data_IF_720175609807
#
_entry.id   IF_720175609807
#
_cell.length_a   1.000
_cell.length_b   1.000
_cell.length_c   1.000
_cell.angle_alpha   90.00
_cell.angle_beta   90.00
_cell.angle_gamma   90.00
#
_symmetry.space_group_name_H-M   'P 1'
#
loop_
_entity.id
_entity.type
_entity.pdbx_description
1 polymer ?
#
# COMPACT_ATOMS: atom_id res chain seq x y z
N UNK A 1 -20.10 -0.92 13.57
CA UNK A 1 -19.91 -0.23 12.61
C UNK A 1 -20.20 -0.92 11.25
N UNK A 2 -21.15 -0.57 10.49
CA UNK A 2 -21.39 -0.84 8.97
C UNK A 2 -20.93 -1.97 8.47
N UNK A 3 -22.22 -2.67 8.97
CA UNK A 3 -22.69 -3.84 8.09
C UNK A 3 -22.39 -4.24 6.56
N UNK A 4 -21.44 -3.94 5.90
CA UNK A 4 -20.95 -3.93 4.61
C UNK A 4 -21.15 -4.63 3.64
N UNK A 5 -22.50 -5.73 3.42
CA UNK A 5 -23.13 -6.74 2.40
C UNK A 5 -22.55 -6.33 0.78
N UNK A 6 -22.31 -4.85 0.62
CA UNK A 6 -21.34 -4.92 -0.47
C UNK A 6 -21.16 -3.74 -0.48
N UNK A 7 -20.09 -3.11 -0.40
CA UNK A 7 -19.66 -1.40 -0.16
C UNK A 7 -19.48 -0.90 -1.81
N UNK A 8 -20.52 -0.10 -2.13
CA UNK A 8 -20.46 1.20 -2.71
C UNK A 8 -19.05 1.64 -2.68
N UNK A 9 -18.08 1.29 -3.96
CA UNK A 9 -17.07 1.79 -4.76
C UNK A 9 -16.47 2.74 -3.99
N UNK A 10 -17.69 3.86 -3.80
CA UNK A 10 -17.48 5.21 -3.22
C UNK A 10 -17.24 5.36 -1.48
N UNK A 11 -18.08 3.98 -0.56
CA UNK A 11 -17.74 3.96 0.69
C UNK A 11 -16.49 3.42 1.20
N UNK A 12 -15.52 2.51 -0.21
CA UNK A 12 -14.96 1.99 -0.18
C UNK A 12 -13.28 2.86 -0.05
N UNK A 13 -13.17 3.96 -0.93
CA UNK A 13 -12.50 5.19 -1.40
C UNK A 13 -12.43 6.51 0.11
N UNK A 14 -13.86 6.41 0.40
CA UNK A 14 -13.86 6.93 1.94
C UNK A 14 -13.05 6.46 2.66
N UNK A 15 -13.26 4.95 3.12
CA UNK A 15 -12.33 4.31 4.21
C UNK A 15 -10.98 4.17 3.96
N UNK A 16 -10.66 4.42 2.47
CA UNK A 16 -8.86 4.04 2.06
C UNK A 16 -8.70 5.82 2.18
N UNK A 17 -9.63 6.80 2.15
CA UNK A 17 -8.98 8.17 2.10
C UNK A 17 -8.88 8.71 3.77
N UNK A 18 -9.74 7.93 4.97
CA UNK A 18 -9.52 7.82 5.83
C UNK A 18 -8.32 7.26 6.82
N UNK A 19 -8.02 6.28 6.02
CA UNK A 19 -6.70 5.71 6.66
C UNK A 19 -5.19 6.33 6.26
N UNK A 20 -5.39 6.86 4.91
CA UNK A 20 -3.82 7.41 4.84
C UNK A 20 -4.16 8.92 4.90
N UNK A 21 -5.19 9.87 5.37
CA UNK A 21 -5.32 11.44 5.47
C UNK A 21 -5.33 11.37 7.00
N UNK A 22 -5.93 10.21 7.66
CA UNK A 22 -6.26 10.49 9.28
C UNK A 22 -5.68 9.83 9.94
N UNK A 23 -5.90 8.20 10.08
CA UNK A 23 -5.28 7.34 10.86
C UNK A 23 -3.45 7.34 10.50
N UNK A 24 -2.66 7.53 8.97
CA UNK A 24 -1.84 7.41 8.53
C UNK A 24 -1.38 8.57 8.43
N UNK A 25 -2.04 10.00 9.23
CA UNK A 25 -1.75 11.44 8.65
C UNK A 25 -0.34 11.44 8.99
N UNK A 26 0.21 12.17 7.72
CA UNK A 26 1.62 12.51 7.55
C UNK A 26 2.43 13.31 8.52
N UNK A 27 1.66 14.24 9.63
CA UNK A 27 1.98 14.89 10.28
C UNK A 27 2.72 13.86 11.68
N UNK A 28 2.31 12.71 11.46
CA UNK A 28 3.24 11.36 12.88
C UNK A 28 3.91 11.05 12.34
N UNK A 29 4.83 10.87 13.69
CA UNK A 29 5.79 9.92 13.80
C UNK A 29 5.66 8.48 13.21
N UNK A 30 6.75 7.57 12.47
CA UNK A 30 7.14 6.25 12.57
C UNK A 30 6.53 5.67 13.71
N UNK A 31 6.70 5.71 14.92
CA UNK A 31 6.52 5.35 16.01
C UNK A 31 4.83 5.52 16.31
N UNK A 32 4.42 7.14 16.15
CA UNK A 32 3.11 7.01 16.21
C UNK A 32 1.68 6.54 15.11
N UNK A 33 2.33 6.08 14.61
CA UNK A 33 1.51 5.43 13.29
C UNK A 33 1.38 4.17 13.84
N UNK A 34 2.94 3.42 14.08
CA UNK A 34 2.55 2.49 14.30
C UNK A 34 1.47 1.79 15.11
N UNK A 35 1.66 3.08 16.35
CA UNK A 35 0.36 2.76 17.61
C UNK A 35 -0.58 2.85 17.47
N UNK A 36 -1.30 4.03 15.94
CA UNK A 36 -2.12 4.10 15.85
C UNK A 36 -2.77 3.01 15.14
N UNK A 37 -2.36 2.52 14.31
CA UNK A 37 -2.38 1.45 13.53
C UNK A 37 -2.52 0.28 13.92
N UNK A 38 -1.98 -0.29 15.04
CA UNK A 38 -2.30 -1.50 16.40
C UNK A 38 -3.44 -1.15 16.61
N UNK A 39 -3.78 0.21 17.27
CA UNK A 39 -5.03 0.69 17.90
C UNK A 39 -5.93 0.26 16.93
N UNK A 40 -6.10 1.03 16.10
CA UNK A 40 -6.90 0.70 14.79
C UNK A 40 -7.23 -0.82 14.95
N UNK A 41 -6.12 -1.59 14.57
CA UNK A 41 -6.61 -3.18 13.95
C UNK A 41 -7.07 -4.05 15.32
N UNK A 42 -6.70 -3.30 16.52
CA UNK A 42 -7.24 -4.51 17.80
C UNK A 42 -8.36 -3.57 17.90
N UNK A 43 -8.86 -2.69 17.60
CA UNK A 43 -10.69 -2.39 17.71
C UNK A 43 -11.95 -2.98 16.60
N UNK A 44 -10.70 -3.64 15.97
CA UNK A 44 -11.76 -4.22 14.11
C UNK A 44 -12.31 -5.62 14.87
N UNK A 45 -13.25 -5.73 14.72
CA UNK A 45 -14.13 -7.48 15.17
C UNK A 45 -13.27 -8.23 14.35
N UNK A 46 -12.54 -9.51 14.99
CA UNK A 46 -12.28 -10.59 14.22
C UNK A 46 -12.74 -10.73 12.58
N UNK A 47 -14.15 -11.22 12.61
CA UNK A 47 -15.24 -11.61 11.57
C UNK A 47 -14.81 -10.51 10.54
N UNK A 48 -14.59 -8.92 10.71
CA UNK A 48 -14.52 -7.65 10.33
C UNK A 48 -13.03 -7.42 9.62
N UNK A 49 -11.63 -8.22 9.95
CA UNK A 49 -10.73 -7.92 10.14
C UNK A 49 -10.02 -8.23 8.66
N UNK A 50 -11.05 -9.42 7.66
CA UNK A 50 -11.19 -9.61 6.42
C UNK A 50 -11.21 -8.18 5.48
N UNK A 51 -11.70 -7.34 6.23
CA UNK A 51 -12.02 -6.13 4.89
C UNK A 51 -10.56 -5.66 5.03
N UNK A 52 -9.98 -5.42 6.03
CA UNK A 52 -8.41 -4.94 6.31
C UNK A 52 -7.53 -5.42 5.53
N UNK A 53 -7.97 -6.92 5.31
CA UNK A 53 -6.93 -7.49 4.64
C UNK A 53 -6.94 -7.61 2.85
N UNK A 54 -8.15 -7.24 2.24
CA UNK A 54 -8.87 -7.05 1.56
C UNK A 54 -8.20 -5.62 0.83
N UNK A 55 -8.03 -4.44 1.70
CA UNK A 55 -7.28 -3.61 0.98
C UNK A 55 -5.72 -3.90 0.81
N UNK A 56 -5.23 -4.47 1.65
CA UNK A 56 -3.44 -4.52 1.46
C UNK A 56 -3.65 -5.44 -0.13
N UNK A 57 -4.35 -6.66 0.41
CA UNK A 57 -4.47 -7.20 -1.57
C UNK A 57 -4.43 -6.78 -2.64
N UNK A 58 -5.28 -5.56 -2.60
CA UNK A 58 -6.23 -4.47 -3.49
C UNK A 58 -4.85 -3.76 -3.86
N UNK A 59 -4.22 -2.79 -2.61
CA UNK A 59 -2.77 -2.05 -2.72
C UNK A 59 -2.03 -2.84 -3.69
N UNK A 60 -1.57 -4.31 -3.63
CA UNK A 60 -0.80 -5.55 -3.76
C UNK A 60 -1.15 -5.21 -5.08
N UNK A 61 -2.26 -5.73 -5.44
CA UNK A 61 -2.89 -6.23 -6.62
C UNK A 61 -2.41 -4.78 -8.03
N UNK A 62 -2.88 -3.28 -7.02
CA UNK A 62 -2.40 -1.97 -8.41
C UNK A 62 -1.08 -2.29 -8.07
N UNK A 63 -0.33 -2.54 -7.43
CA UNK A 63 1.32 -2.30 -7.36
C UNK A 63 1.84 -3.25 -8.73
N UNK A 64 1.15 -4.29 -8.64
CA UNK A 64 1.72 -5.29 -9.83
C UNK A 64 1.38 -5.29 -11.33
N UNK A 65 -0.07 -4.69 -11.18
CA UNK A 65 -0.70 -4.10 -12.68
C UNK A 65 0.15 -2.46 -13.25
N UNK A 66 0.69 -1.86 -12.65
CA UNK A 66 1.77 -0.96 -12.84
C UNK A 66 3.01 -0.74 -12.73
N UNK A 67 3.35 -2.13 -12.09
CA UNK A 67 5.17 -2.43 -12.36
C UNK A 67 4.78 -3.18 -13.89
N UNK A 68 3.87 -4.26 -14.14
CA UNK A 68 3.48 -4.86 -15.28
C UNK A 68 3.22 -3.56 -16.38
N UNK A 69 2.34 -2.59 -16.23
CA UNK A 69 2.45 -1.48 -16.77
C UNK A 69 3.65 -0.60 -17.40
N UNK A 70 4.56 -0.29 -16.64
CA UNK A 70 5.71 -0.08 -16.48
C UNK A 70 6.71 -0.86 -17.35
N UNK A 71 6.89 -1.96 -16.79
CA UNK A 71 7.92 -2.78 -17.80
C UNK A 71 7.22 -2.74 -19.41
N UNK A 72 5.83 -3.30 -19.66
CA UNK A 72 5.81 -3.06 -21.37
C UNK A 72 6.04 -1.73 -21.72
N UNK A 73 5.69 -0.53 -21.33
CA UNK A 73 6.26 1.24 -21.61
C UNK A 73 7.64 0.44 -22.08
N UNK A 74 8.20 0.57 -21.19
CA UNK A 74 9.99 0.12 -21.25
C UNK A 74 10.15 -0.34 -22.25
N UNK A 75 9.69 -2.13 -22.59
CA UNK A 75 9.92 -2.92 -23.66
C UNK A 75 9.53 -2.27 -25.21
N UNK A 76 8.05 -1.20 -25.24
CA UNK A 76 7.81 -0.65 -26.09
C UNK A 76 8.94 0.78 -26.81
N UNK A 77 9.53 0.99 -25.52
CA UNK A 77 10.18 2.29 -25.68
C UNK A 77 11.56 1.61 -26.38
N UNK A 78 11.79 0.46 -25.63
CA UNK A 78 13.73 -0.49 -27.01
C UNK A 78 12.82 -0.96 -28.15
N UNK A 79 11.81 -1.00 -28.05
CA UNK A 79 10.73 -1.82 -29.49
C UNK A 79 9.95 -1.22 -30.05
N UNK A 80 10.22 0.05 -30.53
CA UNK A 80 8.83 0.69 -30.78
C UNK A 80 7.76 0.14 -32.13
N UNK A 81 8.13 -0.41 -32.73
CA UNK A 81 7.59 -1.00 -34.21
C UNK A 81 7.22 -2.37 -33.22
N UNK A 82 7.18 -3.15 -32.39
CA UNK A 82 6.38 -3.91 -31.93
C UNK A 82 4.37 -3.96 -31.71
N UNK A 83 3.69 -4.34 -32.66
CA UNK A 83 2.69 -3.99 -32.20
C UNK A 83 1.84 -5.11 -31.47
N UNK A 84 2.93 -6.10 -31.31
CA UNK A 84 1.98 -7.22 -29.86
C UNK A 84 2.50 -6.23 -28.46
N UNK A 85 3.87 -5.76 -28.65
CA UNK A 85 3.82 -4.59 -27.23
C UNK A 85 2.83 -3.69 -27.17
N UNK A 86 2.56 -2.80 -28.04
CA UNK A 86 1.56 -1.92 -27.93
C UNK A 86 -0.31 -2.60 -27.44
N UNK A 87 -0.11 -3.93 -28.09
CA UNK A 87 -1.63 -4.44 -26.98
C UNK A 87 -1.16 -4.85 -25.79
N UNK A 88 -0.46 -5.46 -25.67
CA UNK A 88 0.13 -5.73 -24.27
C UNK A 88 0.36 -4.48 -23.15
N UNK A 89 0.77 -3.02 -23.83
CA UNK A 89 0.26 -2.12 -23.14
C UNK A 89 -0.59 -1.40 -22.94
N UNK A 90 -1.94 -1.95 -24.15
CA UNK A 90 -2.70 -0.88 -23.73
C UNK A 90 -4.03 -2.08 -23.20
N UNK A 91 -3.58 -3.46 -22.83
CA UNK A 91 -4.42 -4.27 -21.67
C UNK A 91 -3.95 -3.79 -20.35
N UNK A 92 -3.01 -3.31 -20.16
CA UNK A 92 -1.97 -3.35 -18.94
C UNK A 92 -2.53 -1.99 -18.47
N UNK A 93 -2.95 -0.87 -19.37
CA UNK A 93 -3.54 0.12 -19.06
C UNK A 93 -5.37 0.14 -18.58
N UNK A 94 -5.56 -1.09 -19.48
CA UNK A 94 -7.08 -1.41 -18.98
C UNK A 94 -6.84 -2.11 -17.53
N UNK A 95 -5.96 -2.82 -17.36
CA UNK A 95 -6.16 -3.44 -15.72
C UNK A 95 -6.18 -2.18 -14.64
N UNK A 96 -5.61 -1.22 -14.93
CA UNK A 96 -5.10 -0.19 -13.76
C UNK A 96 -6.15 0.46 -14.16
N UNK A 97 -6.67 1.14 -15.32
CA UNK A 97 -8.10 1.99 -15.10
C UNK A 97 -9.40 1.20 -14.83
N UNK A 98 -9.52 -0.29 -14.76
CA UNK A 98 -10.49 -0.61 -14.52
C UNK A 98 -10.50 -0.95 -12.31
N UNK A 99 -9.39 -0.60 -12.16
CA UNK A 99 -9.24 -0.74 -10.43
C UNK A 99 -9.74 0.69 -9.88
N UNK A 100 -9.69 1.59 -10.91
CA UNK A 100 -9.71 3.13 -10.26
C UNK A 100 -11.13 3.83 -10.37
N UNK A 101 -11.40 5.05 -9.73
CA UNK A 101 -13.14 5.41 -9.90
C UNK A 101 -13.37 5.86 -11.13
N UNK A 102 -14.30 5.82 -11.52
CA UNK A 102 -14.95 7.17 -12.82
C UNK A 102 -14.33 8.55 -12.47
N UNK A 103 -13.47 8.79 -13.23
CA UNK A 103 -13.15 10.34 -13.24
C UNK A 103 -14.59 11.05 -13.93
N UNK A 104 -15.54 10.79 -14.38
CA UNK A 104 -16.58 11.60 -13.97
C UNK A 104 -17.04 11.16 -16.11
N UNK A 105 -18.11 12.30 -16.04
CA UNK A 105 -18.97 11.51 -17.91
C UNK A 105 -17.80 12.43 -18.71
N UNK A 106 -16.67 13.23 -18.44
CA UNK A 106 -15.74 13.95 -19.32
C UNK A 106 -14.13 13.60 -19.32
N UNK A 107 -14.51 12.40 -18.79
CA UNK A 107 -12.93 11.70 -18.97
C UNK A 107 -12.57 10.60 -18.78
N UNK A 108 -11.69 9.67 -20.06
CA UNK A 108 -11.46 8.67 -19.76
C UNK A 108 -10.63 8.11 -19.06
N UNK A 109 -10.91 7.06 -18.43
CA UNK A 109 -9.91 6.29 -17.37
C UNK A 109 -8.77 5.68 -18.27
N UNK A 110 -8.74 5.07 -19.27
CA UNK A 110 -8.19 4.78 -20.07
C UNK A 110 -6.82 5.73 -20.53
N UNK A 111 -7.45 6.99 -21.17
CA UNK A 111 -6.31 7.72 -21.51
C UNK A 111 -5.48 8.20 -20.49
N UNK A 112 -6.62 8.57 -19.38
CA UNK A 112 -5.53 9.04 -18.04
C UNK A 112 -4.71 8.30 -17.93
N UNK A 113 -4.71 6.92 -17.21
CA UNK A 113 -3.88 6.31 -17.51
C UNK A 113 -2.76 6.56 -18.32
N UNK A 114 -3.18 6.48 -19.14
CA UNK A 114 -1.98 6.54 -20.68
C UNK A 114 -1.24 7.23 -20.31
N UNK A 115 -1.84 8.63 -20.52
CA UNK A 115 -1.12 9.71 -20.73
C UNK A 115 -0.09 9.61 -19.40
N UNK A 116 -0.44 9.19 -18.29
CA UNK A 116 0.35 9.05 -16.97
C UNK A 116 1.55 8.36 -17.18
N UNK A 117 1.53 6.88 -18.10
CA UNK A 117 2.77 6.13 -18.18
C UNK A 117 3.72 6.14 -19.70
N UNK A 118 2.68 6.69 -20.75
CA UNK A 118 3.15 7.00 -21.78
C UNK A 118 3.94 8.35 -21.85
N UNK A 119 3.97 9.53 -21.48
CA UNK A 119 4.48 10.99 -21.68
C UNK A 119 5.79 10.68 -21.18
N UNK A 120 6.42 11.60 -22.25
CA UNK A 120 7.88 11.63 -21.70
C UNK A 120 8.43 12.18 -20.54
N UNK A 121 7.59 11.97 -19.67
CA UNK A 121 8.24 12.85 -17.91
C UNK A 121 9.13 11.44 -17.66
N UNK A 122 10.17 11.29 -17.29
CA UNK A 122 10.79 10.47 -17.01
C UNK A 122 11.00 11.08 -14.90
N UNK A 123 10.97 11.85 -14.64
CA UNK A 123 10.56 12.22 -13.51
C UNK A 123 9.11 11.81 -13.39
N UNK A 124 8.12 11.45 -14.03
CA UNK A 124 6.96 10.93 -13.54
C UNK A 124 7.35 9.38 -13.53
N UNK A 125 8.03 8.36 -13.96
CA UNK A 125 8.31 7.35 -14.18
C UNK A 125 9.06 7.00 -13.05
N UNK A 126 10.02 7.44 -12.64
CA UNK A 126 11.03 7.45 -11.86
C UNK A 126 9.74 7.70 -10.43
N UNK A 127 9.23 8.66 -10.26
CA UNK A 127 8.34 8.92 -9.04
C UNK A 127 7.17 7.37 -8.66
N UNK A 128 6.64 7.48 -9.96
CA UNK A 128 5.57 5.65 -9.91
C UNK A 128 6.71 4.48 -9.63
N UNK A 129 7.69 4.50 -9.89
CA UNK A 129 8.95 3.22 -9.53
C UNK A 129 9.39 3.06 -8.15
N UNK A 130 9.70 4.21 -7.13
CA UNK A 130 9.44 4.76 -6.09
C UNK A 130 8.73 4.17 -5.21
N UNK A 131 6.95 4.77 -5.73
CA UNK A 131 6.20 4.48 -5.16
C UNK A 131 5.77 2.75 -5.02
N UNK A 132 5.89 2.32 -5.81
CA UNK A 132 5.55 0.73 -6.04
C UNK A 132 7.25 -0.50 -5.32
N UNK A 133 7.90 0.41 -5.36
CA UNK A 133 8.94 -0.14 -4.57
C UNK A 133 8.64 -0.82 -3.03
N UNK A 134 8.87 -1.91 -2.92
CA UNK A 134 7.98 -2.45 -1.37
C UNK A 134 9.22 -2.24 -0.35
N UNK A 135 10.45 -2.07 -1.13
CA UNK A 135 11.32 -1.50 0.12
C UNK A 135 11.56 0.15 0.17
N UNK A 136 11.00 0.83 -0.85
CA UNK A 136 10.76 2.05 -0.10
C UNK A 136 10.27 2.25 0.61
N UNK A 137 11.22 3.29 2.00
CA UNK A 137 11.36 4.02 3.28
C UNK A 137 9.90 4.81 3.09
N UNK A 138 9.57 4.86 4.26
CA UNK A 138 8.14 6.28 4.29
C UNK A 138 8.48 6.85 3.78
N UNK A 139 9.96 7.93 4.07
CA UNK A 139 10.18 9.05 3.69
C UNK A 139 10.22 9.32 1.84
N UNK A 140 10.68 8.58 1.47
CA UNK A 140 11.01 8.27 0.23
C UNK A 140 9.19 8.19 -0.37
N UNK A 141 8.53 7.62 0.07
CA UNK A 141 7.03 7.51 -0.31
C UNK A 141 6.22 8.97 -0.38
N UNK A 142 6.58 9.01 1.05
CA UNK A 142 6.21 10.60 1.34
C UNK A 142 6.29 11.62 0.37
N UNK A 143 7.40 11.87 0.11
CA UNK A 143 8.50 12.95 -0.94
C UNK A 143 7.68 12.61 -2.13
N UNK A 144 7.81 11.24 -2.82
CA UNK A 144 7.31 11.28 -4.05
C UNK A 144 5.68 10.93 -4.61
N UNK A 145 4.97 10.69 -3.64
CA UNK A 145 3.42 11.41 -3.51
C UNK A 145 3.36 12.86 -3.34
N UNK A 146 4.45 13.45 -2.70
CA UNK A 146 4.00 15.36 -2.69
C UNK A 146 4.74 15.40 -4.05
N UNK A 147 5.10 14.83 -4.11
CA UNK A 147 5.82 15.63 -5.76
C UNK A 147 5.10 15.11 -6.91
N UNK A 148 4.56 13.98 -6.94
CA UNK A 148 4.04 13.61 -8.16
C UNK A 148 2.73 14.87 -8.07
N UNK A 149 1.84 14.59 -7.23
CA UNK A 149 0.47 15.32 -7.03
C UNK A 149 1.35 16.83 -7.56
N UNK A 150 2.32 17.43 -7.53
CA UNK A 150 2.67 18.41 -7.88
C UNK A 150 3.13 19.08 -9.16
N UNK A 151 3.55 17.65 -9.54
CA UNK A 151 3.60 17.74 -11.02
C UNK A 151 3.05 17.55 -11.70
N UNK A 152 1.70 17.06 -11.36
CA UNK A 152 0.25 16.86 -11.73
C UNK A 152 -0.21 18.36 -12.31
N UNK A 153 -0.42 19.23 -11.56
CA UNK A 153 -0.98 20.51 -11.49
C UNK A 153 -1.85 20.63 -11.92
N UNK A 154 -3.07 19.93 -10.94
CA UNK A 154 -4.49 19.86 -10.82
C UNK A 154 -5.02 20.04 -9.65
N UNK A 155 -6.09 21.18 -10.31
CA UNK A 155 -6.92 22.10 -9.52
C UNK A 155 -7.00 21.23 -8.34
N UNK A 156 -7.12 21.42 -6.72
CA UNK A 156 -7.82 20.38 -6.27
C UNK A 156 -9.10 20.56 -5.40
N UNK A 157 -9.38 19.38 -5.85
CA UNK A 157 -11.30 18.91 -5.81
C UNK A 157 -11.37 18.67 -7.21
N UNK A 158 -10.64 18.86 -8.39
CA UNK A 158 -11.03 18.59 -10.07
C UNK A 158 -11.58 17.02 -9.85
N UNK A 159 -12.24 16.56 -10.63
CA UNK A 159 -12.32 14.93 -11.19
C UNK A 159 -10.94 14.46 -11.76
N UNK A 160 -10.33 14.83 -12.01
CA UNK A 160 -8.72 14.17 -12.26
C UNK A 160 -7.77 13.89 -11.15
N UNK A 161 -7.92 15.13 -10.56
CA UNK A 161 -7.36 15.16 -9.21
C UNK A 161 -7.69 14.19 -8.17
N UNK A 162 -9.09 13.48 -8.08
CA UNK A 162 -9.41 12.78 -7.06
C UNK A 162 -9.08 11.70 -7.79
N UNK A 163 -8.96 11.24 -9.47
CA UNK A 163 -8.42 10.54 -9.71
C UNK A 163 -7.16 9.78 -9.63
N UNK A 164 -6.23 10.84 -10.19
CA UNK A 164 -4.44 10.23 -9.66
C UNK A 164 -4.71 10.62 -8.03
N UNK A 165 -5.43 11.50 -7.03
CA UNK A 165 -4.78 11.36 -5.42
C UNK A 165 -4.96 9.64 -5.45
N UNK A 166 -6.30 8.89 -5.58
CA UNK A 166 -6.98 7.56 -5.44
C UNK A 166 -5.65 6.41 -6.16
N UNK A 167 -4.99 6.79 -7.35
CA UNK A 167 -3.85 6.25 -7.91
C UNK A 167 -2.88 6.05 -6.89
N UNK A 168 -2.40 7.19 -6.81
CA UNK A 168 -1.32 7.42 -5.74
C UNK A 168 -1.41 6.43 -4.35
N UNK A 169 -2.51 6.86 -3.19
CA UNK A 169 -2.78 6.24 -2.37
C UNK A 169 -3.04 4.58 -2.35
N UNK A 170 -3.14 3.73 -3.53
CA UNK A 170 -3.54 2.56 -4.06
C UNK A 170 -2.01 2.45 -3.96
N UNK A 171 -0.77 2.95 -4.65
CA UNK A 171 0.37 2.80 -5.38
C UNK A 171 1.53 2.62 -4.20
N UNK A 172 1.29 3.87 -3.42
CA UNK A 172 1.86 3.90 -1.89
C UNK A 172 1.38 2.51 -1.14
N UNK A 173 2.99 1.85 -0.66
CA UNK A 173 3.00 1.10 0.25
C UNK A 173 2.65 1.80 1.79
N UNK A 174 1.60 3.00 1.73
CA UNK A 174 1.82 3.62 3.71
C UNK A 174 1.64 2.92 4.42
N UNK A 175 1.20 1.64 4.24
CA UNK A 175 0.23 1.15 5.62
C UNK A 175 1.52 0.45 6.51
N UNK A 176 2.53 -0.04 6.44
CA UNK A 176 3.49 -0.35 6.49
C UNK A 176 4.90 -0.59 5.71
N UNK A 177 5.28 0.46 5.69
CA UNK A 177 6.65 0.79 4.83
C UNK A 177 7.46 -0.03 5.29
N UNK A 178 8.95 -0.25 4.70
CA UNK A 178 10.06 -1.18 5.36
C UNK A 178 10.44 -0.75 6.51
N UNK A 179 10.67 0.68 6.98
CA UNK A 179 11.37 1.09 8.13
C UNK A 179 10.25 1.06 9.19
N UNK A 180 9.02 1.46 9.09
CA UNK A 180 7.44 0.91 9.46
C UNK A 180 7.58 -0.44 10.18
N UNK A 181 8.22 -1.53 9.61
CA UNK A 181 8.10 -3.04 10.13
C UNK A 181 8.88 -2.49 11.67
N UNK A 182 10.38 -2.58 10.99
CA UNK A 182 11.12 -1.96 12.51
C UNK A 182 10.38 -1.79 14.01
N UNK A 183 10.03 -0.56 13.66
CA UNK A 183 9.26 0.20 14.35
C UNK A 183 8.14 -0.49 15.04
N UNK A 184 7.07 -1.27 14.39
CA UNK A 184 5.65 -2.11 14.80
C UNK A 184 6.61 -3.05 15.19
N UNK A 185 7.65 -3.64 15.05
CA UNK A 185 8.22 -4.65 15.94
C UNK A 185 8.20 -4.80 17.17
N UNK A 186 9.38 -2.99 17.88
CA UNK A 186 9.16 -2.45 18.41
C UNK A 186 8.30 -2.37 19.77
N UNK A 187 7.27 -1.50 19.04
CA UNK A 187 5.95 -1.55 20.01
C UNK A 187 5.54 -2.97 20.31
N UNK A 188 5.50 -4.21 19.23
CA UNK A 188 4.80 -5.19 19.59
C UNK A 188 5.66 -5.48 21.13
N UNK A 189 6.85 -5.49 20.77
CA UNK A 189 7.88 -6.08 22.10
C UNK A 189 7.83 -5.59 22.84
N UNK A 190 7.37 -4.14 23.17
CA UNK A 190 7.17 -3.01 24.35
C UNK A 190 5.59 -3.59 24.96
N UNK A 191 4.67 -3.87 24.17
CA UNK A 191 3.68 -4.52 24.84
C UNK A 191 3.48 -6.02 25.18
N UNK A 192 4.07 -6.54 24.51
CA UNK A 192 4.57 -7.62 25.39
C UNK A 192 4.66 -8.02 26.59
N UNK A 193 6.51 -7.22 26.71
CA UNK A 193 6.86 -7.08 27.97
C UNK A 193 5.89 -6.66 28.65
N UNK A 194 4.98 -5.44 28.81
CA UNK A 194 4.05 -4.90 29.36
C UNK A 194 2.73 -5.72 29.80
N UNK A 195 2.82 -7.15 29.14
CA UNK A 195 1.81 -7.88 29.46
C UNK A 195 0.06 -7.97 28.21
N UNK A 196 0.23 -6.54 28.04
CA UNK A 196 -0.65 -5.88 26.97
C UNK A 196 -1.10 -6.93 25.73
N UNK A 197 -1.24 -8.17 26.05
CA UNK A 197 -2.03 -9.18 24.95
C UNK A 197 -2.67 -8.22 23.81
N UNK A 198 -3.73 -7.73 24.30
CA UNK A 198 -4.66 -7.03 23.36
C UNK A 198 -4.27 -6.26 22.55
N UNK A 199 -2.89 -5.79 22.43
CA UNK A 199 -2.22 -4.87 21.25
C UNK A 199 -1.29 -5.73 21.14
N UNK A 200 -0.49 -6.55 21.86
CA UNK A 200 0.86 -7.18 21.06
C UNK A 200 0.32 -8.23 19.88
N UNK A 201 -1.00 -9.14 20.07
CA UNK A 201 -1.29 -9.65 19.16
C UNK A 201 -1.97 -8.71 17.90
N UNK A 202 -2.39 -7.93 18.10
CA UNK A 202 -3.11 -7.80 16.91
C UNK A 202 -1.96 -7.13 15.92
N UNK A 203 -1.05 -6.32 16.80
CA UNK A 203 0.35 -6.04 15.81
C UNK A 203 1.25 -7.37 15.52
N UNK A 204 1.64 -8.83 15.60
CA UNK A 204 2.40 -9.51 15.06
C UNK A 204 0.96 -9.96 13.91
N UNK A 205 -0.20 -9.95 14.22
CA UNK A 205 -1.44 -10.40 12.94
C UNK A 205 -1.23 -9.36 11.92
N UNK A 206 -0.97 -7.89 12.31
CA UNK A 206 -0.98 -7.32 11.34
C UNK A 206 0.17 -7.17 10.38
N UNK A 207 1.36 -7.54 11.11
CA UNK A 207 2.53 -8.13 10.35
C UNK A 207 2.95 -8.96 9.46
N UNK A 208 2.03 -10.31 10.20
CA UNK A 208 1.57 -12.11 8.96
C UNK A 208 0.95 -11.54 8.19
N UNK A 209 0.14 -10.66 8.14
CA UNK A 209 -0.97 -9.62 6.88
C UNK A 209 -0.30 -9.44 5.84
N UNK A 210 0.17 -8.22 6.41
CA UNK A 210 1.27 -7.54 5.56
C UNK A 210 2.27 -8.18 4.86
N UNK A 211 3.21 -8.91 5.78
CA UNK A 211 4.08 -9.74 5.19
C UNK A 211 3.61 -11.16 3.88
N UNK A 212 2.35 -11.22 4.53
CA UNK A 212 2.11 -12.31 3.32
C UNK A 212 1.74 -11.62 2.07
N UNK A 213 1.32 -10.29 1.78
CA UNK A 213 0.64 -9.87 0.48
C UNK A 213 2.02 -9.09 -0.03
N UNK A 214 3.16 -8.49 0.81
CA UNK A 214 4.27 -7.83 0.72
C UNK A 214 5.74 -8.64 1.32
N UNK A 215 6.26 -9.81 1.31
CA UNK A 215 7.06 -10.50 1.82
C UNK A 215 8.07 -10.26 2.09
N UNK A 216 8.73 -9.11 0.88
CA UNK A 216 9.79 -8.07 1.27
C UNK A 216 10.05 -7.62 1.98
N UNK A 217 8.88 -6.75 2.98
CA UNK A 217 8.91 -5.81 3.85
C UNK A 217 9.75 -6.37 5.54
N UNK A 218 9.52 -7.98 5.30
CA UNK A 218 10.20 -8.19 6.46
C UNK A 218 10.73 -9.37 6.50
N UNK A 219 11.81 -9.31 5.39
CA UNK A 219 12.90 -9.83 5.23
C UNK A 219 14.20 -9.23 6.19
N UNK A 220 14.10 -8.25 6.32
CA UNK A 220 14.99 -7.12 6.78
C UNK A 220 14.88 -7.25 8.34
N UNK A 221 13.50 -7.55 8.93
CA UNK A 221 14.00 -7.62 9.84
C UNK A 221 13.86 -9.36 10.52
N UNK A 222 14.17 -10.07 9.74
CA UNK A 222 14.14 -11.40 10.46
C UNK A 222 14.85 -12.19 11.43
N UNK A 223 16.56 -11.19 11.96
CA UNK A 223 17.09 -11.60 12.92
C UNK A 223 16.28 -10.78 14.56
N UNK A 224 15.11 -9.81 13.89
CA UNK A 224 14.68 -9.23 15.53
C UNK A 224 13.63 -10.31 15.77
N UNK A 225 12.96 -10.41 14.56
CA UNK A 225 12.02 -11.84 14.64
C UNK A 225 12.46 -13.20 15.55
N UNK A 226 13.82 -13.26 14.94
CA UNK A 226 14.22 -14.87 15.50
C UNK A 226 14.30 -14.20 17.33
N UNK A 227 15.39 -13.15 17.12
CA UNK A 227 15.85 -12.61 19.15
C UNK A 227 13.88 -12.86 19.74
N UNK A 228 12.96 -12.05 19.21
CA UNK A 228 11.88 -11.75 19.94
C UNK A 228 11.08 -13.43 19.96
N UNK A 229 11.19 -14.40 18.67
CA UNK A 229 10.38 -15.26 19.13
C UNK A 229 11.28 -16.44 20.67
N UNK A 230 12.74 -16.38 20.53
CA UNK A 230 13.50 -17.02 21.59
C UNK A 230 13.01 -16.40 23.57
N UNK A 231 12.85 -15.06 23.25
CA UNK A 231 12.37 -14.66 24.64
C UNK A 231 10.73 -14.74 25.00
N UNK A 232 10.42 -14.90 23.88
CA UNK A 232 8.55 -15.36 23.80
C UNK A 232 7.71 -15.86 24.53
N UNK A 233 7.09 -15.47 25.46
CA UNK A 233 5.97 -16.58 25.94
C UNK A 233 5.23 -17.55 25.35
N UNK A 234 4.96 -19.04 25.46
CA UNK A 234 4.37 -19.76 24.09
C UNK A 234 3.37 -18.87 23.28
N UNK A 235 2.30 -18.17 24.30
CA UNK A 235 1.26 -17.25 23.60
C UNK A 235 1.40 -16.54 22.52
N UNK A 236 2.68 -16.22 22.02
CA UNK A 236 3.30 -15.23 20.58
C UNK A 236 4.24 -15.74 19.65
N UNK A 237 4.71 -17.01 20.27
CA UNK A 237 5.55 -17.51 19.80
C UNK A 237 5.16 -18.65 18.09
N UNK A 238 3.95 -18.56 18.24
CA UNK A 238 3.25 -18.99 16.90
C UNK A 238 3.39 -18.13 15.77
N UNK A 239 3.02 -17.29 16.26
CA UNK A 239 2.53 -15.38 15.59
C UNK A 239 4.07 -14.94 14.80
N UNK A 240 5.03 -15.22 15.76
CA UNK A 240 6.05 -15.01 15.40
C UNK A 240 6.65 -15.33 14.51
N UNK A 241 6.66 -17.21 14.29
CA UNK A 241 6.65 -18.21 13.54
C UNK A 241 5.91 -18.03 12.45
N UNK A 242 4.94 -17.52 12.32
CA UNK A 242 3.84 -17.17 10.71
C UNK A 242 4.42 -15.86 9.87
N UNK A 243 5.12 -14.83 11.22
CA UNK A 243 5.58 -13.59 10.16
C UNK A 243 7.06 -14.27 9.90
N UNK A 244 7.69 -14.66 10.28
CA UNK A 244 9.21 -15.25 9.97
C UNK A 244 9.18 -16.05 8.75
N UNK A 245 7.83 -16.70 8.12
CA UNK A 245 7.65 -17.58 7.04
C UNK A 245 8.18 -16.73 5.94
N UNK A 246 7.63 -15.48 6.08
CA UNK A 246 7.79 -14.62 4.75
C UNK A 246 9.10 -14.00 4.22
N UNK A 247 10.02 -14.14 5.16
CA UNK A 247 11.51 -13.34 5.60
C UNK A 247 11.93 -13.93 4.54
#
# INVERSE_FOLDING_TARGET
>A
LIQCGKADMMTEYFVEGLLDDVILAVEYSPAERARCLIGVYASIPEDDKITFHNLLSKKKAMNDCVRSLMEASRKLEENPGDDDLKKRLEVQVQRVASKLPDPGQNYSRMDMVRDLFTHDHDQVKNLLEKMVDPLAEYDVLRASRKELLRILEIEDKSPPFVFFKRLIQRLCNTVIPVDGVQVLLEEVKEQMEKGRRKLAIPGLQLLDHSGKYFPAIASPSASKLIDMAADAKEGYVSLIVEVLSYC
#
